data_IF_345464411465
#
_entry.id   IF_345464411465
#
_cell.length_a   1.000
_cell.length_b   1.000
_cell.length_c   1.000
_cell.angle_alpha   90.00
_cell.angle_beta   90.00
_cell.angle_gamma   90.00
#
_symmetry.space_group_name_H-M   'P 1'
#
loop_
_entity.id
_entity.type
_entity.pdbx_description
1 polymer ?
#
# COMPACT_ATOMS: atom_id res chain seq x y z
N UNK A 1 34.49 24.67 8.57
CA UNK A 1 33.49 23.91 7.37
C UNK A 1 33.18 22.63 7.53
N UNK A 2 31.59 22.39 8.62
CA UNK A 2 31.14 21.49 8.74
C UNK A 2 29.24 21.44 8.11
N UNK A 3 29.43 21.86 7.40
CA UNK A 3 27.54 22.45 6.79
C UNK A 3 27.48 20.82 6.56
N UNK A 4 26.30 20.27 7.07
CA UNK A 4 25.24 19.41 6.52
C UNK A 4 25.44 17.97 7.52
N UNK A 5 24.47 17.16 8.46
CA UNK A 5 23.18 17.02 8.24
C UNK A 5 21.80 17.18 9.14
N UNK A 6 21.21 17.93 8.74
CA UNK A 6 19.61 17.66 9.65
C UNK A 6 19.45 17.30 11.01
N UNK A 7 18.86 18.32 11.65
CA UNK A 7 17.36 18.91 11.25
C UNK A 7 16.10 17.74 10.81
N UNK A 8 15.94 16.67 11.27
CA UNK A 8 14.37 15.91 11.42
C UNK A 8 14.41 14.87 12.58
N UNK A 9 13.73 15.36 13.31
CA UNK A 9 13.43 13.83 14.84
C UNK A 9 12.46 13.12 13.76
N UNK A 10 12.89 12.37 12.84
CA UNK A 10 12.14 11.43 12.21
C UNK A 10 12.40 10.45 12.83
N UNK A 11 11.87 10.77 14.19
CA UNK A 11 11.37 8.93 14.95
C UNK A 11 10.42 8.44 14.13
N UNK A 12 10.92 7.67 12.89
CA UNK A 12 9.96 6.40 12.52
C UNK A 12 9.83 5.43 12.96
N UNK A 13 9.32 4.84 13.78
CA UNK A 13 9.37 3.77 14.10
C UNK A 13 8.92 2.32 13.60
N UNK A 14 8.66 2.92 12.40
CA UNK A 14 8.51 1.77 11.30
C UNK A 14 9.18 1.78 10.14
N UNK A 15 10.24 0.50 11.07
CA UNK A 15 11.72 0.39 10.17
C UNK A 15 11.47 -0.13 9.25
N UNK A 16 11.50 -0.58 7.47
CA UNK A 16 11.74 -1.96 6.43
C UNK A 16 12.73 -2.55 7.37
N UNK A 17 12.39 -4.05 7.25
CA UNK A 17 13.18 -5.28 7.95
C UNK A 17 14.27 -6.22 6.54
N UNK A 18 13.43 -5.20 5.12
CA UNK A 18 14.32 -5.84 4.60
C UNK A 18 15.52 -5.49 3.87
N UNK A 19 16.68 -6.53 4.22
CA UNK A 19 17.90 -6.57 3.59
C UNK A 19 18.18 -5.61 2.16
N UNK A 20 19.22 -4.40 2.78
CA UNK A 20 19.26 -3.93 1.46
C UNK A 20 18.05 -2.19 1.36
N UNK A 21 17.29 -2.41 2.39
CA UNK A 21 15.87 -1.68 2.17
C UNK A 21 16.32 -0.59 3.69
N UNK A 22 16.45 0.59 3.43
CA UNK A 22 17.35 1.37 4.66
C UNK A 22 15.54 2.43 4.73
N UNK A 23 14.33 1.99 3.97
CA UNK A 23 13.41 3.20 4.31
C UNK A 23 12.81 2.54 5.69
N UNK A 24 11.98 4.19 6.33
CA UNK A 24 11.40 4.10 7.33
C UNK A 24 10.44 4.88 7.05
N UNK A 25 9.13 4.47 7.94
CA UNK A 25 8.01 5.63 7.81
C UNK A 25 7.00 5.45 9.20
N UNK A 26 6.50 6.58 10.00
CA UNK A 26 5.96 7.25 10.70
C UNK A 26 4.87 6.31 10.98
N UNK A 27 4.17 5.85 9.81
CA UNK A 27 3.14 4.89 10.07
C UNK A 27 3.00 3.36 9.90
N UNK A 28 2.37 2.57 10.26
CA UNK A 28 2.09 1.48 10.07
C UNK A 28 1.93 1.26 8.78
N UNK A 29 0.57 1.90 8.05
CA UNK A 29 -0.15 1.59 7.25
C UNK A 29 0.66 1.83 5.91
N UNK A 30 1.77 2.64 5.82
CA UNK A 30 2.66 3.03 5.14
C UNK A 30 3.98 2.18 4.86
N UNK A 31 4.15 1.78 5.99
CA UNK A 31 5.37 0.73 6.66
C UNK A 31 4.74 -0.13 5.29
N UNK A 32 3.76 -0.95 5.60
CA UNK A 32 2.85 -2.19 5.03
C UNK A 32 2.55 -2.14 4.03
N UNK A 33 2.18 -0.89 2.89
CA UNK A 33 2.22 -0.37 1.48
C UNK A 33 3.48 -0.45 1.33
N UNK A 34 4.73 -0.39 1.26
CA UNK A 34 6.20 -0.31 1.33
C UNK A 34 6.52 -1.64 0.96
N UNK A 35 6.38 -2.42 2.23
CA UNK A 35 6.63 -4.27 2.18
C UNK A 35 5.91 -4.86 1.08
N UNK A 36 4.50 -4.52 0.81
CA UNK A 36 4.05 -4.84 -0.15
C UNK A 36 4.59 -4.92 -1.49
N UNK A 37 5.97 -4.07 -2.20
CA UNK A 37 6.44 -3.86 -2.97
C UNK A 37 7.64 -4.64 -3.14
N UNK A 38 8.60 -5.14 -1.48
CA UNK A 38 9.08 -6.13 -1.98
C UNK A 38 8.86 -7.68 -1.78
N UNK A 39 7.52 -8.24 -1.16
CA UNK A 39 7.01 -9.31 -1.82
C UNK A 39 6.60 -9.26 -2.92
N UNK A 40 7.13 -9.54 -3.93
CA UNK A 40 6.48 -9.76 -5.25
C UNK A 40 5.11 -10.26 -5.51
N UNK A 41 4.22 -11.08 -4.30
CA UNK A 41 3.08 -11.47 -4.09
C UNK A 41 2.21 -10.71 -3.50
N UNK A 42 2.74 -8.83 -2.76
CA UNK A 42 1.61 -8.32 -2.64
C UNK A 42 0.07 -8.07 -1.97
N UNK A 43 0.00 -9.27 -1.74
CA UNK A 43 -1.54 -9.16 -1.58
C UNK A 43 -2.44 -8.61 -2.41
N UNK A 44 -2.41 -8.25 -3.78
CA UNK A 44 -3.51 -8.22 -4.49
C UNK A 44 -4.38 -8.83 -4.87
N UNK A 45 -5.61 -8.46 -3.94
CA UNK A 45 -6.91 -8.65 -4.78
C UNK A 45 -7.39 -8.10 -5.74
N UNK A 46 -7.37 -9.17 -6.45
CA UNK A 46 -7.82 -9.42 -8.03
C UNK A 46 -9.03 -10.06 -8.30
N UNK A 47 -9.85 -9.03 -9.05
CA UNK A 47 -10.48 -8.79 -9.78
C UNK A 47 -10.81 -10.07 -10.41
N UNK A 48 -12.06 -10.88 -10.21
CA UNK A 48 -12.11 -12.45 -10.84
C UNK A 48 -12.63 -12.01 -12.72
N UNK A 49 -13.76 -10.81 -12.64
CA UNK A 49 -14.26 -10.16 -13.85
C UNK A 49 -13.37 -9.46 -14.97
N UNK A 50 -12.19 -8.84 -14.42
CA UNK A 50 -11.35 -8.32 -15.61
C UNK A 50 -9.95 -8.23 -14.81
N UNK A 51 -9.42 -9.32 -14.19
CA UNK A 51 -8.07 -9.43 -13.72
C UNK A 51 -7.53 -8.05 -13.75
N UNK A 52 -8.11 -6.90 -13.35
CA UNK A 52 -7.67 -5.86 -12.54
C UNK A 52 -7.36 -6.67 -10.88
N UNK A 53 -5.74 -5.93 -10.78
CA UNK A 53 -5.20 -6.11 -9.14
C UNK A 53 -5.25 -4.84 -8.12
N UNK A 54 -5.95 -4.83 -7.03
CA UNK A 54 -5.84 -3.59 -5.69
C UNK A 54 -5.55 -4.41 -4.49
N UNK A 55 -4.50 -3.14 -4.15
CA UNK A 55 -3.49 -3.28 -2.82
C UNK A 55 -4.77 -3.51 -1.37
N UNK A 56 -6.02 -3.49 -2.14
CA UNK A 56 -6.99 -3.12 -0.98
C UNK A 56 -8.55 -4.09 -0.75
N UNK A 57 -8.78 -4.74 -0.40
CA UNK A 57 -10.06 -5.22 -0.64
C UNK A 57 -11.45 -4.32 -0.74
N UNK A 58 -11.70 -2.92 0.20
CA UNK A 58 -12.53 -2.17 -0.37
C UNK A 58 -12.69 -1.56 -1.74
N UNK A 59 -11.32 -1.33 -2.14
CA UNK A 59 -10.98 -1.17 -3.89
C UNK A 59 -11.48 -1.78 -4.52
N UNK A 60 -11.25 -2.88 -4.70
CA UNK A 60 -11.62 -4.54 -5.09
C UNK A 60 -13.47 -4.05 -5.32
N UNK A 61 -13.80 -4.22 -4.56
CA UNK A 61 -15.31 -4.45 -4.16
C UNK A 61 -16.11 -3.24 -4.57
N UNK A 62 -15.29 -1.75 -4.40
CA UNK A 62 -16.29 -0.48 -4.94
C UNK A 62 -15.81 -0.95 -6.08
N UNK A 63 -14.68 -1.80 -7.10
CA UNK A 63 -14.39 -1.45 -8.25
C UNK A 63 -15.48 -2.53 -8.68
N UNK A 64 -15.57 -4.01 -8.32
CA UNK A 64 -16.67 -4.59 -8.84
C UNK A 64 -18.03 -4.50 -8.63
N UNK A 65 -18.09 -3.99 -7.99
CA UNK A 65 -19.59 -2.68 -7.76
C UNK A 65 -19.64 -1.89 -9.55
N UNK A 66 -19.21 -0.93 -8.85
CA UNK A 66 -19.20 0.24 -10.17
C UNK A 66 -19.02 -0.34 -11.86
N UNK A 67 -18.01 -1.34 -11.89
CA UNK A 67 -17.34 -1.43 -13.17
C UNK A 67 -17.99 -2.95 -13.27
N UNK A 68 -18.69 -3.88 -12.83
CA UNK A 68 -19.06 -5.54 -12.99
C UNK A 68 -20.61 -5.37 -12.98
N UNK A 69 -21.31 -4.92 -11.97
CA UNK A 69 -22.08 -5.03 -11.11
C UNK A 69 -22.80 -3.48 -11.57
N UNK A 70 -23.59 -3.97 -12.76
CA UNK A 70 -24.50 -2.74 -13.27
C UNK A 70 -26.04 -2.90 -12.06
N UNK A 71 -26.13 -3.28 -11.04
CA UNK A 71 -27.19 -3.41 -10.25
C UNK A 71 -26.48 -2.79 -8.74
N UNK A 72 -26.22 -1.79 -9.01
CA UNK A 72 -26.87 -0.86 -7.26
C UNK A 72 -28.08 -0.49 -7.38
N UNK A 73 -29.06 -1.36 -6.68
CA UNK A 73 -30.33 -0.68 -6.49
C UNK A 73 -30.19 -0.04 -5.63
N UNK A 74 -30.48 1.24 -6.46
CA UNK A 74 -31.06 2.44 -5.57
C UNK A 74 -32.54 2.36 -5.29
N UNK A 75 -32.88 1.92 -4.21
CA UNK A 75 -33.98 1.52 -3.52
C UNK A 75 -35.07 3.30 -3.43
#
# INVERSE_FOLDING_TARGET
>A
NRHNVTKHSDVKPFKCEQDGCEQAFARKDKLKQHAAKHSASGGLFKCHTCAKTFVRPEHLRDHDIVRHSHQYPFR
#
